data_IF_668123373112
#
_entry.id   IF_668123373112
#
_cell.length_a   1.000
_cell.length_b   1.000
_cell.length_c   1.000
_cell.angle_alpha   90.00
_cell.angle_beta   90.00
_cell.angle_gamma   90.00
#
_symmetry.space_group_name_H-M   'P 1'
#
loop_
_entity.id
_entity.type
_entity.pdbx_description
1 polymer ?
#
# COMPACT_ATOMS: atom_id res chain seq x y z
N UNK A 1 -28.44 27.12 5.28
CA UNK A 1 -27.56 26.13 5.03
C UNK A 1 -27.55 24.67 5.92
N UNK A 2 -28.43 23.70 5.05
CA UNK A 2 -28.75 22.90 5.81
C UNK A 2 -27.38 22.15 6.39
N UNK A 3 -27.27 21.79 7.53
CA UNK A 3 -26.33 21.03 8.39
C UNK A 3 -26.90 19.33 8.08
N UNK A 4 -25.94 18.77 7.63
CA UNK A 4 -25.68 17.11 6.99
C UNK A 4 -25.17 16.35 7.96
N UNK A 5 -24.94 16.99 9.33
CA UNK A 5 -24.28 16.25 10.32
C UNK A 5 -25.13 16.63 11.75
N UNK A 6 -25.49 15.44 12.02
CA UNK A 6 -26.03 15.05 13.82
C UNK A 6 -25.14 14.28 14.31
N UNK A 7 -25.39 14.82 15.64
CA UNK A 7 -24.51 14.44 16.79
C UNK A 7 -25.81 13.91 17.68
N UNK A 8 -25.39 12.69 18.31
CA UNK A 8 -26.32 11.72 19.02
C UNK A 8 -25.04 11.80 20.39
N UNK A 9 -25.64 11.84 21.48
CA UNK A 9 -25.34 11.47 22.50
C UNK A 9 -25.85 10.20 23.10
N UNK A 10 -24.89 9.21 23.45
CA UNK A 10 -25.69 8.08 23.89
C UNK A 10 -24.19 7.98 25.21
N UNK A 11 -25.55 7.79 25.89
CA UNK A 11 -24.74 7.12 27.62
C UNK A 11 -23.78 5.87 27.48
N UNK A 12 -22.52 6.30 28.05
CA UNK A 12 -21.68 4.99 28.13
C UNK A 12 -22.44 3.88 28.89
N UNK A 13 -21.89 2.65 27.51
CA UNK A 13 -22.13 1.41 27.49
C UNK A 13 -21.36 1.16 28.38
N UNK A 14 -21.87 -0.07 29.94
CA UNK A 14 -21.80 -0.38 31.07
C UNK A 14 -20.10 -1.26 30.31
N UNK A 15 -18.91 -0.94 30.87
CA UNK A 15 -17.83 -1.86 30.30
C UNK A 15 -17.64 -3.38 31.31
N UNK A 16 -17.80 -3.98 30.01
CA UNK A 16 -17.52 -5.54 30.05
C UNK A 16 -16.58 -5.49 30.50
N UNK A 17 -16.49 -6.97 31.43
CA UNK A 17 -15.05 -7.32 31.99
C UNK A 17 -14.03 -7.51 30.94
N UNK A 18 -14.47 -7.79 29.99
CA UNK A 18 -13.36 -8.36 28.66
C UNK A 18 -13.60 -7.04 27.61
N UNK A 19 -12.84 -6.66 26.90
CA UNK A 19 -12.29 -6.67 25.79
C UNK A 19 -12.24 -7.14 24.63
N UNK A 20 -12.58 -7.40 23.91
CA UNK A 20 -12.18 -8.44 22.08
C UNK A 20 -11.73 -6.89 21.19
N UNK A 21 -10.75 -6.73 20.27
CA UNK A 21 -10.00 -6.02 19.49
C UNK A 21 -9.75 -6.94 18.33
N UNK A 22 -10.17 -6.77 17.62
CA UNK A 22 -9.02 -7.29 16.01
C UNK A 22 -8.74 -6.19 15.50
N UNK A 23 -7.24 -6.08 14.91
CA UNK A 23 -6.30 -5.16 14.36
C UNK A 23 -5.55 -6.20 13.18
N UNK A 24 -5.68 -5.16 12.08
CA UNK A 24 -4.69 -5.71 10.52
C UNK A 24 -2.99 -5.69 11.11
N UNK A 25 -2.15 -6.67 11.07
CA UNK A 25 -0.74 -6.48 11.24
C UNK A 25 -0.21 -5.58 10.07
N UNK A 26 0.57 -5.42 9.77
CA UNK A 26 1.71 -4.93 9.13
C UNK A 26 1.33 -5.78 7.48
N UNK A 27 1.45 -7.50 7.78
CA UNK A 27 1.51 -8.06 6.87
C UNK A 27 0.18 -8.46 6.25
N UNK A 28 -0.79 -7.80 6.81
CA UNK A 28 -1.99 -7.88 6.18
C UNK A 28 -1.95 -7.59 4.93
N UNK A 29 -2.96 -8.23 3.79
CA UNK A 29 -2.89 -7.72 2.76
C UNK A 29 -3.36 -6.25 2.27
N UNK A 30 -4.58 -5.73 3.04
CA UNK A 30 -5.24 -4.66 2.86
C UNK A 30 -4.02 -3.63 3.21
N UNK A 31 -3.13 -3.81 4.57
CA UNK A 31 -2.23 -2.73 5.25
C UNK A 31 -1.06 -2.87 4.17
N UNK A 32 -0.49 -3.90 3.90
CA UNK A 32 -0.05 -3.90 2.53
C UNK A 32 0.15 -3.42 1.27
N UNK A 33 -1.03 -3.63 0.98
CA UNK A 33 -1.20 -2.45 -0.36
C UNK A 33 -1.44 -1.39 0.02
N UNK A 34 -1.88 -0.29 1.33
CA UNK A 34 -1.92 0.66 1.20
C UNK A 34 -0.52 1.55 1.86
N UNK A 35 0.37 0.56 2.43
CA UNK A 35 1.52 0.97 2.60
C UNK A 35 2.61 1.09 1.00
N UNK A 36 2.32 0.00 0.45
CA UNK A 36 2.94 0.26 -0.40
C UNK A 36 2.47 1.11 -2.08
N UNK A 37 1.20 1.62 -1.48
CA UNK A 37 0.70 2.46 -2.85
C UNK A 37 1.33 3.79 -2.05
N UNK A 38 1.53 4.28 -0.98
CA UNK A 38 2.63 5.15 0.02
C UNK A 38 3.55 5.09 -0.31
N UNK A 39 4.43 4.40 -0.38
CA UNK A 39 5.85 3.95 -0.90
C UNK A 39 6.16 4.58 -2.29
N UNK A 40 5.65 3.99 -3.27
CA UNK A 40 5.10 4.39 -4.65
C UNK A 40 5.34 5.34 -5.19
N UNK A 41 4.23 6.29 -4.66
CA UNK A 41 4.11 7.87 -4.37
C UNK A 41 5.22 8.75 -3.79
N UNK A 42 6.21 8.16 -2.83
CA UNK A 42 7.21 8.83 -1.89
C UNK A 42 8.47 8.86 -3.55
N UNK A 43 8.35 7.57 -3.91
CA UNK A 43 9.32 6.91 -4.63
C UNK A 43 9.65 7.95 -6.25
N UNK A 44 7.99 7.78 -6.36
CA UNK A 44 7.79 9.41 -7.75
C UNK A 44 8.60 10.22 -7.50
N UNK A 45 7.65 10.82 -6.81
CA UNK A 45 7.94 11.72 -5.98
C UNK A 45 9.42 12.28 -5.78
N UNK A 46 10.01 11.68 -5.42
CA UNK A 46 11.74 11.97 -4.96
C UNK A 46 12.03 12.09 -6.24
N UNK A 47 11.80 11.11 -7.58
CA UNK A 47 12.66 11.07 -8.35
C UNK A 47 12.36 12.55 -9.61
N UNK A 48 11.07 12.55 -9.63
CA UNK A 48 10.91 13.94 -10.10
C UNK A 48 11.14 14.97 -9.57
N UNK A 49 11.01 15.06 -8.34
CA UNK A 49 11.36 16.65 -7.38
C UNK A 49 13.25 16.68 -7.61
N UNK A 50 13.83 15.29 -7.81
CA UNK A 50 15.47 15.38 -7.71
C UNK A 50 16.13 15.39 -9.63
N UNK A 51 14.92 15.19 -9.86
CA UNK A 51 15.68 15.47 -11.59
C UNK A 51 15.11 16.70 -12.08
N UNK A 52 13.66 17.40 -11.79
CA UNK A 52 12.92 18.51 -12.43
C UNK A 52 12.79 19.52 -11.70
N UNK A 53 12.82 19.31 -10.06
CA UNK A 53 12.13 20.20 -9.38
C UNK A 53 10.74 20.48 -8.89
N UNK A 54 10.23 19.53 -9.30
CA UNK A 54 8.71 19.59 -8.82
C UNK A 54 8.21 18.50 -8.57
N UNK A 55 7.07 17.61 -7.93
CA UNK A 55 6.41 16.71 -7.85
C UNK A 55 5.30 16.71 -8.82
N UNK A 56 5.69 15.77 -9.84
CA UNK A 56 4.41 15.77 -11.02
C UNK A 56 3.61 14.61 -10.74
N UNK A 57 2.13 15.30 -11.25
CA UNK A 57 1.14 14.61 -11.36
C UNK A 57 1.39 12.91 -11.31
N UNK A 58 0.34 12.30 -10.39
CA UNK A 58 0.37 10.66 -9.96
C UNK A 58 -1.00 10.38 -8.96
N UNK A 59 -0.90 9.31 -9.72
CA UNK A 59 -2.03 8.61 -8.47
C UNK A 59 -1.99 6.83 -8.20
N UNK A 60 -1.35 6.72 -7.10
CA UNK A 60 -0.75 4.95 -7.44
C UNK A 60 -1.84 4.39 -6.24
N UNK A 61 -3.02 4.64 -5.78
CA UNK A 61 -4.49 4.25 -4.68
C UNK A 61 -4.92 3.09 -5.43
N UNK A 62 -4.54 2.73 -6.22
CA UNK A 62 -5.36 1.54 -6.97
C UNK A 62 -4.08 0.21 -7.04
N UNK A 63 -3.52 -0.03 -5.86
CA UNK A 63 -2.61 -1.50 -5.55
C UNK A 63 -3.87 -2.37 -5.22
N UNK A 64 -3.40 -3.46 -6.24
CA UNK A 64 -4.27 -4.54 -5.66
C UNK A 64 -3.19 -6.24 -5.20
N UNK A 65 -3.48 -6.60 -4.42
CA UNK A 65 -2.85 -8.00 -4.09
C UNK A 65 -3.45 -9.04 -4.05
N UNK A 66 -3.16 -10.13 -4.76
CA UNK A 66 -3.71 -11.56 -4.97
C UNK A 66 -2.82 -12.54 -4.35
N UNK A 67 -3.32 -12.87 -3.16
CA UNK A 67 -3.24 -14.22 -2.30
C UNK A 67 -2.15 -15.33 -3.17
N UNK A 68 -1.41 -16.10 -2.89
CA UNK A 68 -0.43 -17.25 -3.03
C UNK A 68 -0.99 -18.52 -2.91
N UNK A 69 -0.77 -19.29 -2.87
CA UNK A 69 -0.83 -20.27 -2.17
C UNK A 69 0.49 -20.84 -1.35
N UNK A 70 0.05 -21.74 -0.23
CA UNK A 70 1.34 -22.13 0.89
C UNK A 70 0.24 -23.06 1.63
N UNK A 71 1.18 -24.54 1.27
CA UNK A 71 1.55 -25.47 2.11
C UNK A 71 2.09 -25.18 3.52
N UNK A 72 1.23 -25.41 4.58
CA UNK A 72 1.42 -25.10 5.95
C UNK A 72 1.40 -26.52 6.53
N UNK A 73 2.24 -27.04 7.41
CA UNK A 73 2.32 -27.77 8.35
C UNK A 73 3.29 -27.45 9.82
N UNK A 74 2.95 -27.83 10.86
CA UNK A 74 3.60 -27.68 12.34
C UNK A 74 5.02 -27.70 12.08
N UNK A 75 5.87 -26.61 12.31
CA UNK A 75 7.07 -26.31 12.41
C UNK A 75 7.16 -25.75 10.97
N UNK A 76 6.59 -25.88 9.77
CA UNK A 76 7.32 -24.92 8.46
C UNK A 76 6.57 -25.44 7.76
N UNK A 77 6.57 -23.95 6.89
CA UNK A 77 5.52 -24.23 4.98
C UNK A 77 6.59 -23.59 4.01
N UNK A 78 5.96 -23.87 2.86
CA UNK A 78 6.34 -23.77 1.69
C UNK A 78 5.10 -22.64 1.09
N UNK A 79 5.76 -21.76 0.16
CA UNK A 79 4.69 -21.21 -1.02
C UNK A 79 4.57 -22.32 -2.26
N UNK A 80 3.43 -22.09 -2.41
CA UNK A 80 3.08 -23.27 -4.05
C UNK A 80 3.00 -22.40 -5.05
N UNK A 81 2.43 -21.31 -4.80
CA UNK A 81 2.04 -20.31 -5.61
C UNK A 81 2.87 -18.56 -4.89
N UNK A 82 3.31 -18.29 -6.32
CA UNK A 82 3.70 -16.13 -5.74
C UNK A 82 2.46 -15.70 -5.31
N UNK A 83 2.90 -14.76 -4.21
CA UNK A 83 1.83 -13.30 -4.11
C UNK A 83 2.09 -12.54 -5.30
N UNK A 84 0.70 -12.32 -5.73
CA UNK A 84 0.73 -11.54 -7.15
C UNK A 84 -0.01 -9.83 -6.80
N UNK A 85 1.05 -9.05 -7.40
CA UNK A 85 1.18 -7.46 -6.70
C UNK A 85 0.57 -7.22 -8.63
N UNK A 86 -0.73 -6.53 -8.18
CA UNK A 86 -1.03 -5.48 -9.27
C UNK A 86 -0.88 -4.10 -8.95
N UNK A 87 -0.07 -3.29 -9.76
CA UNK A 87 0.28 -2.04 -9.77
C UNK A 87 -0.55 -1.21 -10.74
N UNK A 88 -1.80 -0.21 -10.26
CA UNK A 88 -2.84 0.58 -11.08
C UNK A 88 -2.73 2.07 -10.51
N UNK A 89 -2.40 2.77 -11.45
CA UNK A 89 -2.51 4.05 -11.41
C UNK A 89 -2.41 5.04 -12.58
N UNK A 90 -2.07 6.40 -12.34
CA UNK A 90 -1.52 7.11 -13.45
C UNK A 90 -0.35 7.78 -12.92
N UNK A 91 0.33 8.60 -13.73
CA UNK A 91 1.71 9.30 -13.29
C UNK A 91 2.36 9.85 -14.82
N UNK A 92 2.60 11.29 -14.82
CA UNK A 92 3.23 11.72 -15.79
C UNK A 92 4.32 10.82 -16.58
N UNK A 93 4.56 10.40 -17.10
CA UNK A 93 5.70 9.86 -18.32
C UNK A 93 6.25 10.76 -19.17
N UNK A 94 6.30 11.99 -19.41
CA UNK A 94 7.74 13.08 -19.41
C UNK A 94 7.46 14.26 -18.90
N UNK A 95 8.46 14.88 -18.80
CA UNK A 95 8.48 15.95 -18.58
C UNK A 95 9.14 17.03 -19.21
N UNK A 96 8.68 17.77 -20.19
CA UNK A 96 8.97 18.59 -21.60
C UNK A 96 9.47 17.01 -22.62
N UNK A 97 10.47 17.22 -22.89
CA UNK A 97 11.16 16.34 -24.15
C UNK A 97 11.74 15.16 -23.30
N UNK A 98 11.95 15.07 -21.95
CA UNK A 98 12.43 13.83 -21.20
C UNK A 98 11.39 12.83 -20.83
N UNK A 99 11.83 11.28 -20.71
CA UNK A 99 10.60 10.14 -20.60
C UNK A 99 11.18 9.67 -19.37
N UNK A 100 9.94 9.94 -18.75
CA UNK A 100 10.60 8.86 -17.63
C UNK A 100 9.83 7.40 -17.15
N UNK A 101 10.86 6.61 -16.59
CA UNK A 101 10.51 4.85 -16.73
C UNK A 101 9.78 5.08 -15.11
N UNK A 102 8.34 5.52 -15.48
CA UNK A 102 7.26 4.95 -14.38
C UNK A 102 7.52 3.50 -13.96
N UNK A 103 7.24 2.54 -15.10
CA UNK A 103 7.08 1.09 -14.63
C UNK A 103 8.47 0.39 -13.98
N UNK A 104 9.84 0.89 -14.24
CA UNK A 104 10.88 0.66 -13.63
C UNK A 104 11.38 1.30 -12.13
N UNK A 105 11.00 2.39 -12.07
CA UNK A 105 10.66 3.20 -10.68
C UNK A 105 9.91 2.50 -9.34
N UNK A 106 8.83 1.90 -10.17
CA UNK A 106 7.09 1.28 -9.41
C UNK A 106 7.83 -0.23 -9.03
N UNK A 107 8.66 -0.94 -10.06
CA UNK A 107 8.94 -2.30 -10.10
C UNK A 107 9.75 -2.01 -9.20
N UNK A 108 11.01 -1.26 -8.98
CA UNK A 108 11.95 -1.54 -8.18
C UNK A 108 11.67 -1.17 -6.87
N UNK A 109 10.72 0.16 -6.42
CA UNK A 109 10.48 0.22 -5.27
C UNK A 109 9.23 -0.89 -4.69
N UNK A 110 8.86 -1.64 -5.98
CA UNK A 110 7.94 -2.75 -4.80
C UNK A 110 8.73 -3.96 -4.52
N UNK A 111 9.58 -4.48 -5.22
CA UNK A 111 10.71 -5.31 -4.48
C UNK A 111 11.41 -5.29 -3.60
N UNK A 112 11.87 -3.38 -3.33
CA UNK A 112 12.75 -3.25 -2.08
C UNK A 112 11.94 -3.19 -0.99
N UNK A 113 10.62 -2.64 -0.84
CA UNK A 113 9.33 -2.65 -0.44
C UNK A 113 9.04 -4.81 0.11
N UNK A 114 9.05 -5.03 -1.24
CA UNK A 114 8.83 -6.88 -0.33
C UNK A 114 10.08 -7.54 0.33
N UNK A 115 11.02 -7.24 -0.01
CA UNK A 115 12.55 -7.49 0.67
C UNK A 115 12.52 -6.75 1.86
N UNK A 116 12.10 -6.07 2.15
CA UNK A 116 11.86 -5.06 4.01
C UNK A 116 10.63 -6.08 4.43
N UNK A 117 9.88 -6.43 4.02
CA UNK A 117 8.69 -6.58 4.39
C UNK A 117 8.85 -7.91 5.02
N UNK A 118 9.70 -8.87 4.38
CA UNK A 118 9.65 -10.28 3.75
C UNK A 118 11.20 -10.96 3.82
N UNK A 119 11.92 -10.06 4.44
CA UNK A 119 13.50 -10.70 4.86
C UNK A 119 13.96 -12.16 4.40
N UNK A 120 14.60 -13.04 3.81
CA UNK A 120 14.41 -14.64 3.32
C UNK A 120 16.22 -14.39 4.24
#
# INVERSE_FOLDING_TARGET
>A
MRKNITLVLKPELGRDNYEIVERKGKGHPDTLSDTLAERLSNAYSKYTLNNFGAVLHHNFDKVGMMGGKCEVEFGHGRMLEPIRVLLNGRASSKFGDIKINVKEILLNETRNFFAECFPM
#
